data_IF_005192214158
#
_entry.id   IF_005192214158
#
_cell.length_a   1.000
_cell.length_b   1.000
_cell.length_c   1.000
_cell.angle_alpha   90.00
_cell.angle_beta   90.00
_cell.angle_gamma   90.00
#
_symmetry.space_group_name_H-M   'P 1'
#
loop_
_entity.id
_entity.type
_entity.pdbx_description
1 polymer ?
#
# COMPACT_ATOMS: atom_id res chain seq x y z
N UNK A 1 5.25 -34.38 -12.81
CA UNK A 1 5.36 -33.66 -11.55
C UNK A 1 3.88 -34.23 -10.78
N UNK A 2 2.80 -34.37 -10.89
CA UNK A 2 1.81 -33.94 -10.66
C UNK A 2 1.60 -35.28 -10.11
N UNK A 3 1.94 -36.29 -10.65
CA UNK A 3 1.67 -37.92 -10.26
C UNK A 3 2.52 -38.25 -9.53
N UNK A 4 3.70 -37.78 -9.29
CA UNK A 4 4.99 -38.12 -8.39
C UNK A 4 4.46 -37.22 -7.30
N UNK A 5 3.54 -36.50 -7.17
CA UNK A 5 3.10 -35.50 -5.72
C UNK A 5 1.90 -36.18 -5.05
N UNK A 6 1.05 -36.95 -6.26
CA UNK A 6 0.07 -38.01 -5.56
C UNK A 6 1.13 -39.02 -5.03
N UNK A 7 1.60 -39.78 -5.32
CA UNK A 7 2.46 -40.90 -4.64
C UNK A 7 2.87 -41.13 -3.47
N UNK A 8 3.71 -39.77 -3.31
CA UNK A 8 3.99 -38.64 -2.36
C UNK A 8 3.03 -38.46 -1.19
N UNK A 9 1.78 -38.10 -1.27
CA UNK A 9 0.84 -37.81 -0.49
C UNK A 9 0.74 -38.98 0.07
N UNK A 10 -0.07 -40.25 -0.68
CA UNK A 10 -0.41 -41.72 -0.66
C UNK A 10 0.37 -42.30 0.36
N UNK A 11 2.10 -42.19 0.14
CA UNK A 11 3.06 -42.62 1.27
C UNK A 11 3.09 -41.77 2.48
N UNK A 12 3.21 -40.33 2.51
CA UNK A 12 2.47 -39.53 3.51
C UNK A 12 1.65 -39.71 4.50
N UNK A 13 0.49 -40.34 3.84
CA UNK A 13 -0.75 -40.85 4.68
C UNK A 13 -0.28 -42.17 5.12
N UNK A 14 0.04 -42.93 4.60
CA UNK A 14 0.94 -44.49 5.13
C UNK A 14 1.68 -44.35 6.09
N UNK A 15 3.07 -43.38 6.40
CA UNK A 15 3.59 -42.86 7.30
C UNK A 15 3.27 -42.43 8.60
N UNK A 16 1.49 -41.59 8.52
CA UNK A 16 1.11 -41.19 9.76
C UNK A 16 1.77 -39.36 9.56
N UNK A 17 2.24 -38.71 8.56
CA UNK A 17 2.85 -37.50 8.44
C UNK A 17 1.58 -36.60 9.23
N UNK A 18 2.23 -35.52 9.53
CA UNK A 18 1.38 -34.44 10.54
C UNK A 18 1.01 -33.69 9.11
N UNK A 19 -0.22 -33.17 9.38
CA UNK A 19 -1.46 -32.33 8.30
C UNK A 19 -0.75 -31.54 7.33
N UNK A 20 0.22 -30.78 8.02
CA UNK A 20 1.04 -29.30 7.60
C UNK A 20 1.73 -29.73 6.06
N UNK A 21 2.07 -30.82 6.15
CA UNK A 21 2.97 -31.23 5.01
C UNK A 21 2.20 -31.95 3.91
N UNK A 22 1.46 -32.68 4.46
CA UNK A 22 -0.02 -32.59 3.28
C UNK A 22 -0.39 -31.60 2.30
N UNK A 23 -0.88 -30.46 3.23
CA UNK A 23 -1.44 -29.35 3.14
C UNK A 23 -0.66 -28.46 1.50
N UNK A 24 0.47 -28.34 2.45
CA UNK A 24 1.69 -27.54 1.27
C UNK A 24 2.04 -28.54 0.00
N UNK A 25 2.16 -30.08 -0.04
CA UNK A 25 2.13 -30.62 -0.99
C UNK A 25 0.98 -30.58 -1.83
N UNK A 26 -0.41 -30.69 -1.10
CA UNK A 26 -1.47 -30.68 -2.11
C UNK A 26 -1.58 -28.89 -3.05
N UNK A 27 -1.15 -27.79 -2.21
CA UNK A 27 -1.25 -26.99 -2.46
C UNK A 27 -0.37 -26.42 -3.56
N UNK A 28 0.99 -26.74 -3.33
CA UNK A 28 1.97 -26.84 -4.91
C UNK A 28 1.12 -28.03 -5.95
N UNK A 29 0.92 -28.79 -5.51
CA UNK A 29 -0.17 -29.60 -6.81
C UNK A 29 -1.02 -29.03 -7.37
N UNK A 30 -1.99 -28.40 -6.66
CA UNK A 30 -3.04 -27.42 -7.34
C UNK A 30 -2.55 -26.54 -8.33
N UNK A 31 -1.84 -25.78 -7.74
CA UNK A 31 -1.00 -24.85 -8.50
C UNK A 31 -0.37 -25.46 -10.16
N UNK A 32 0.10 -26.23 -9.63
CA UNK A 32 0.90 -27.26 -11.06
C UNK A 32 -0.27 -27.59 -11.76
N UNK A 33 -1.56 -28.21 -11.44
CA UNK A 33 -2.68 -28.58 -12.58
C UNK A 33 -3.37 -27.10 -13.10
N UNK A 34 -3.28 -26.26 -12.20
CA UNK A 34 -3.74 -24.48 -12.98
C UNK A 34 -2.60 -24.37 -13.73
N UNK A 35 -1.27 -24.23 -13.85
CA UNK A 35 -0.60 -23.84 -14.79
C UNK A 35 -0.82 -24.90 -15.96
N UNK A 36 -0.67 -26.10 -15.92
CA UNK A 36 -1.08 -27.08 -17.32
C UNK A 36 -2.87 -26.75 -17.43
N UNK A 37 -3.33 -26.56 -16.89
CA UNK A 37 -4.95 -26.06 -17.40
C UNK A 37 -4.69 -24.91 -18.45
N UNK A 38 -3.85 -23.64 -17.59
CA UNK A 38 -4.32 -22.62 -18.48
C UNK A 38 -3.06 -22.49 -19.33
N UNK A 39 -1.76 -23.19 -19.67
CA UNK A 39 -0.72 -23.42 -20.56
C UNK A 39 -2.37 -23.91 -22.47
N UNK A 40 -2.57 -25.43 -21.84
CA UNK A 40 -3.56 -25.53 -22.23
C UNK A 40 -4.24 -24.69 -23.16
N UNK A 41 -5.24 -24.24 -22.91
CA UNK A 41 -6.59 -23.32 -22.96
C UNK A 41 -5.55 -22.18 -23.20
N UNK A 42 -4.53 -21.66 -22.96
CA UNK A 42 -3.94 -20.14 -23.83
C UNK A 42 -3.54 -20.94 -25.17
N UNK A 43 -2.49 -21.73 -25.40
CA UNK A 43 -1.81 -22.51 -26.52
C UNK A 43 -2.57 -23.61 -27.50
N UNK A 44 -3.38 -24.40 -26.38
CA UNK A 44 -3.76 -25.24 -27.77
C UNK A 44 -5.38 -24.72 -27.88
N UNK A 45 -6.26 -23.97 -27.29
CA UNK A 45 -7.48 -23.78 -27.64
C UNK A 45 -7.31 -22.27 -27.73
N UNK A 46 -6.46 -21.46 -27.82
CA UNK A 46 -6.38 -19.96 -28.00
C UNK A 46 -7.01 -19.08 -27.26
N UNK A 47 -7.17 -19.39 -26.27
CA UNK A 47 -8.31 -18.51 -24.95
C UNK A 47 -7.08 -17.44 -24.44
N UNK A 48 -8.41 -16.85 -23.83
CA UNK A 48 -7.31 -15.46 -23.47
C UNK A 48 -7.84 -15.57 -21.71
N UNK A 49 -6.51 -16.24 -21.16
CA UNK A 49 -7.38 -16.29 -19.76
C UNK A 49 -7.37 -14.84 -18.61
N UNK A 50 -8.28 -14.86 -17.90
CA UNK A 50 -8.87 -13.47 -17.24
C UNK A 50 -8.12 -13.37 -16.07
N UNK A 51 -7.91 -12.15 -15.51
CA UNK A 51 -6.65 -11.85 -14.83
C UNK A 51 -7.01 -12.69 -13.32
N UNK A 52 -8.32 -12.62 -12.99
CA UNK A 52 -8.46 -13.41 -11.59
C UNK A 52 -7.94 -14.76 -12.02
N UNK A 53 -7.61 -15.73 -12.58
CA UNK A 53 -7.51 -16.79 -12.75
C UNK A 53 -5.84 -17.14 -12.83
N UNK A 54 -5.13 -15.78 -13.14
CA UNK A 54 -3.45 -16.01 -13.05
C UNK A 54 -3.30 -15.87 -11.08
N UNK A 55 -1.89 -16.76 -11.36
CA UNK A 55 -1.47 -16.59 -9.76
C UNK A 55 -0.10 -16.06 -10.22
N UNK A 56 0.41 -15.09 -9.52
CA UNK A 56 1.41 -14.86 -9.39
C UNK A 56 2.65 -14.78 -8.94
N UNK A 57 2.28 -15.74 -7.39
CA UNK A 57 3.47 -16.19 -6.80
C UNK A 57 2.33 -17.47 -6.45
N UNK A 58 3.31 -18.50 -5.75
CA UNK A 58 2.78 -19.65 -5.85
C UNK A 58 2.82 -20.01 -3.90
N UNK A 59 3.99 -18.70 -3.89
CA UNK A 59 4.37 -19.05 -2.00
C UNK A 59 3.15 -17.67 -1.64
N UNK A 60 3.02 -16.59 -2.49
CA UNK A 60 2.02 -15.78 -1.79
C UNK A 60 1.00 -15.51 -3.09
N UNK A 61 0.13 -16.56 -3.07
CA UNK A 61 -1.17 -16.45 -4.28
C UNK A 61 -2.10 -15.32 -4.16
N UNK A 62 -1.56 -13.89 -3.36
CA UNK A 62 -2.81 -12.56 -2.98
C UNK A 62 -1.52 -11.53 -3.50
N UNK A 63 -0.17 -11.58 -3.85
CA UNK A 63 0.61 -10.87 -5.00
C UNK A 63 -0.36 -10.23 -5.66
N UNK A 64 -0.15 -9.20 -5.89
CA UNK A 64 -0.99 -8.57 -7.63
C UNK A 64 0.23 -8.29 -8.68
N UNK A 65 -0.54 -8.29 -9.81
CA UNK A 65 -0.03 -7.32 -10.77
C UNK A 65 0.42 -6.03 -10.93
N UNK A 66 0.94 -5.32 -10.98
CA UNK A 66 0.67 -3.88 -11.12
C UNK A 66 1.64 -3.01 -12.38
N UNK A 67 0.74 -2.72 -13.28
CA UNK A 67 1.77 -1.99 -14.38
C UNK A 67 1.75 -0.66 -13.89
N UNK A 68 3.07 -0.28 -13.49
CA UNK A 68 3.11 1.36 -13.14
C UNK A 68 3.47 2.08 -14.19
N UNK A 69 3.31 1.65 -15.54
CA UNK A 69 3.43 2.88 -16.77
C UNK A 69 4.77 3.47 -17.00
N UNK A 70 5.75 3.56 -15.88
CA UNK A 70 6.79 4.12 -16.79
C UNK A 70 7.74 3.23 -17.53
N UNK A 71 8.20 4.47 -18.37
CA UNK A 71 9.21 3.58 -19.45
C UNK A 71 10.33 3.02 -18.96
N UNK A 72 10.53 1.83 -19.11
CA UNK A 72 11.77 0.52 -18.44
C UNK A 72 11.21 -0.42 -17.16
N UNK A 73 10.11 0.06 -16.45
CA UNK A 73 9.80 -0.71 -15.41
C UNK A 73 8.21 -1.46 -16.02
N UNK A 74 8.28 -2.40 -16.39
CA UNK A 74 6.54 -2.99 -17.01
C UNK A 74 5.36 -3.52 -16.34
N UNK A 75 6.18 -3.99 -15.04
CA UNK A 75 5.83 -4.75 -14.34
C UNK A 75 6.37 -4.88 -12.78
N UNK A 76 5.36 -4.60 -11.96
CA UNK A 76 5.97 -4.79 -10.50
C UNK A 76 4.58 -6.14 -9.81
N UNK A 77 5.73 -6.98 -8.78
CA UNK A 77 4.90 -8.11 -7.78
C UNK A 77 4.59 -7.60 -6.40
N UNK A 78 3.76 -6.71 -6.22
CA UNK A 78 3.45 -6.15 -4.77
C UNK A 78 1.80 -6.21 -4.42
N UNK A 79 1.66 -6.04 -3.23
CA UNK A 79 0.30 -5.38 -2.49
C UNK A 79 0.56 -4.22 -2.27
N UNK A 80 -0.65 -3.09 -2.97
CA UNK A 80 -0.33 -1.76 -2.92
C UNK A 80 -0.75 -1.29 -1.43
N UNK A 81 -0.24 -0.25 -0.66
CA UNK A 81 -0.82 0.30 0.56
C UNK A 81 -1.56 1.09 0.59
N UNK A 82 -2.51 1.83 0.93
CA UNK A 82 -3.00 3.23 0.83
C UNK A 82 -2.44 4.18 2.24
N UNK A 83 -2.12 4.81 2.59
CA UNK A 83 -1.86 5.22 4.09
C UNK A 83 -2.50 6.81 4.09
N UNK A 84 -2.78 7.84 5.14
CA UNK A 84 -2.87 9.33 5.64
C UNK A 84 -2.47 9.28 6.55
N UNK A 85 -1.73 10.57 5.83
CA UNK A 85 -0.45 11.42 6.68
C UNK A 85 -1.43 12.66 7.11
N UNK A 86 -0.40 13.04 8.45
CA UNK A 86 -0.97 14.63 8.91
C UNK A 86 0.31 15.61 8.86
N UNK A 87 -0.38 16.36 9.15
CA UNK A 87 0.95 18.00 8.88
C UNK A 87 1.99 17.23 9.80
N UNK A 88 1.98 17.11 10.67
CA UNK A 88 2.85 17.14 11.55
C UNK A 88 3.91 15.47 11.39
N UNK A 89 3.46 14.93 10.14
CA UNK A 89 4.24 13.52 9.72
C UNK A 89 3.88 12.20 10.50
N UNK A 90 2.59 12.32 11.10
CA UNK A 90 2.22 11.34 11.34
C UNK A 90 1.14 10.44 10.77
N UNK A 91 1.82 8.59 10.56
CA UNK A 91 0.43 8.54 9.66
C UNK A 91 -0.32 7.81 10.67
N UNK A 92 -1.88 8.35 10.22
CA UNK A 92 -3.04 7.93 10.92
C UNK A 92 -3.82 7.22 10.69
N UNK A 93 -3.88 6.70 9.32
CA UNK A 93 -4.73 5.25 8.61
C UNK A 93 -3.98 4.93 7.53
N UNK A 94 -4.12 3.43 7.55
CA UNK A 94 -3.42 2.80 6.44
C UNK A 94 -4.23 1.89 5.55
N UNK A 95 -4.69 1.01 4.95
CA UNK A 95 -5.19 0.19 4.28
C UNK A 95 -4.23 -0.85 3.32
N UNK A 96 -4.64 -2.05 3.34
CA UNK A 96 -3.79 -2.79 2.64
C UNK A 96 -4.32 -3.24 1.10
N UNK A 97 -4.76 -3.14 0.30
CA UNK A 97 -5.65 -3.11 -0.88
C UNK A 97 -4.98 -4.48 -1.35
N UNK A 98 -5.77 -5.35 -1.36
CA UNK A 98 -6.12 -6.91 -1.91
C UNK A 98 -6.39 -7.10 -3.22
N UNK A 99 -7.54 -6.54 -3.61
CA UNK A 99 -8.55 -6.69 -4.80
C UNK A 99 -9.42 -5.11 -5.37
N UNK A 100 -8.28 -4.37 -4.46
CA UNK A 100 -9.34 -2.66 -4.54
C UNK A 100 -8.20 -1.34 -5.29
N UNK A 101 -8.90 -0.63 -6.37
CA UNK A 101 -7.62 0.16 -6.50
C UNK A 101 -7.61 1.56 -5.94
N UNK A 102 -6.97 2.53 -6.14
CA UNK A 102 -6.78 3.80 -5.37
C UNK A 102 -8.66 5.04 -5.69
N UNK A 103 -9.28 4.42 -6.87
CA UNK A 103 -10.09 4.57 -6.14
C UNK A 103 -11.02 3.93 -5.41
N UNK A 104 -11.13 3.20 -5.62
CA UNK A 104 -12.25 2.04 -4.34
C UNK A 104 -12.30 2.43 -3.12
N UNK A 105 -10.51 2.88 -2.79
CA UNK A 105 -10.26 2.73 -1.46
C UNK A 105 -10.33 4.40 -0.50
N UNK A 106 -10.49 5.16 -1.69
CA UNK A 106 -10.22 6.42 -1.48
C UNK A 106 -11.69 7.28 -0.49
N UNK A 107 -12.40 6.74 -0.51
CA UNK A 107 -13.79 7.08 0.60
C UNK A 107 -13.98 6.39 1.85
N UNK A 108 -13.76 5.35 1.73
CA UNK A 108 -13.32 4.47 3.04
C UNK A 108 -12.44 4.52 3.67
N UNK A 109 -11.46 5.00 3.08
CA UNK A 109 -10.36 5.34 4.36
C UNK A 109 -10.39 6.71 5.00
N UNK A 110 -10.72 7.56 4.20
CA UNK A 110 -11.20 9.14 4.65
C UNK A 110 -12.12 8.54 6.05
N UNK A 111 -13.77 7.56 5.35
CA UNK A 111 -14.84 8.22 6.23
C UNK A 111 -14.23 7.78 7.87
N UNK A 112 -13.30 6.49 7.54
CA UNK A 112 -12.63 5.31 8.66
C UNK A 112 -11.89 6.69 9.63
N UNK A 113 -11.20 7.51 8.62
CA UNK A 113 -9.71 8.32 9.08
C UNK A 113 -10.71 9.36 10.24
N UNK A 114 -12.02 9.99 9.57
CA UNK A 114 -12.57 11.21 10.38
C UNK A 114 -13.39 10.34 11.38
N UNK A 115 -14.04 9.18 11.53
CA UNK A 115 -14.43 8.76 12.93
C UNK A 115 -13.40 8.49 13.92
N UNK A 116 -11.90 7.88 13.60
CA UNK A 116 -10.92 8.01 14.40
C UNK A 116 -10.60 9.76 14.98
N UNK A 117 -10.40 10.50 14.28
CA UNK A 117 -9.98 11.59 14.44
C UNK A 117 -10.97 12.69 13.79
N UNK A 118 -11.78 13.47 14.91
CA UNK A 118 -12.50 13.88 15.03
C UNK A 118 -12.07 15.56 14.13
N UNK A 119 -10.76 16.21 14.60
CA UNK A 119 -10.32 17.33 13.76
C UNK A 119 -9.82 16.87 12.20
N UNK A 120 -10.19 15.69 11.84
CA UNK A 120 -9.38 15.37 10.16
C UNK A 120 -10.78 16.00 9.54
N UNK A 121 -10.06 17.42 8.85
CA UNK A 121 -11.74 18.18 8.25
C UNK A 121 -11.19 18.34 6.84
N UNK A 122 -9.66 18.18 6.18
CA UNK A 122 -9.34 18.56 4.95
C UNK A 122 -8.15 17.45 4.70
N UNK A 123 -8.39 17.08 3.41
CA UNK A 123 -7.59 16.23 2.56
C UNK A 123 -7.09 16.55 1.36
N UNK A 124 -5.78 16.04 0.79
CA UNK A 124 -5.06 16.49 -0.76
C UNK A 124 -4.68 14.93 -1.25
N UNK A 125 -5.20 14.62 -2.12
CA UNK A 125 -4.65 13.44 -2.89
C UNK A 125 -4.59 13.64 -3.91
N UNK A 126 -3.40 12.46 -4.78
CA UNK A 126 -3.17 12.03 -5.83
C UNK A 126 -4.20 11.51 -6.76
N UNK A 127 -4.15 12.15 -8.35
CA UNK A 127 -5.14 12.24 -9.38
C UNK A 127 -5.27 10.67 -9.95
N UNK A 128 -4.91 9.61 -8.82
CA UNK A 128 -5.14 8.54 -9.24
C UNK A 128 -6.42 8.20 -8.43
N UNK A 129 -6.75 8.68 -7.37
CA UNK A 129 -7.61 8.66 -6.21
C UNK A 129 -9.15 8.68 -7.20
N UNK A 130 -9.10 9.83 -8.14
CA UNK A 130 -9.95 10.79 -8.51
C UNK A 130 -11.37 9.33 -9.13
N UNK A 131 -12.76 9.85 -8.66
CA UNK A 131 -13.59 9.81 -9.67
C UNK A 131 -14.85 10.66 -9.18
N UNK A 132 -15.96 10.92 -10.37
CA UNK A 132 -16.83 11.99 -9.51
C UNK A 132 -17.95 11.81 -8.66
N UNK A 133 -17.98 10.33 -8.60
CA UNK A 133 -18.51 9.65 -7.47
C UNK A 133 -17.57 10.32 -6.17
N UNK A 134 -15.95 9.56 -5.80
CA UNK A 134 -15.37 9.96 -5.07
C UNK A 134 -15.05 11.59 -4.46
N UNK A 135 -15.44 12.62 -5.46
CA UNK A 135 -15.09 14.30 -5.31
C UNK A 135 -16.73 14.45 -4.54
N UNK A 136 -17.77 13.82 -5.33
CA UNK A 136 -18.78 14.22 -4.54
C UNK A 136 -18.75 13.85 -3.25
N UNK A 137 -18.71 13.09 -2.90
CA UNK A 137 -18.88 12.04 -1.93
C UNK A 137 -17.90 12.93 -0.26
N UNK A 138 -16.34 12.80 -1.43
CA UNK A 138 -16.00 13.61 0.03
C UNK A 138 -15.88 15.20 0.33
N UNK A 139 -16.52 16.06 -0.97
CA UNK A 139 -17.19 17.06 -0.29
C UNK A 139 -18.01 17.07 0.72
N UNK A 140 -19.01 16.18 1.00
CA UNK A 140 -20.04 15.67 2.14
C UNK A 140 -19.32 15.35 3.07
N UNK A 141 -18.01 14.85 3.62
CA UNK A 141 -17.47 14.29 4.25
C UNK A 141 -15.97 15.23 4.98
N UNK A 142 -15.65 16.37 4.21
CA UNK A 142 -14.45 16.93 4.26
C UNK A 142 -14.54 18.49 4.30
N UNK A 143 -14.49 19.79 5.33
CA UNK A 143 -14.62 20.50 5.05
C UNK A 143 -13.38 21.17 3.42
N UNK A 144 -12.45 20.41 3.25
CA UNK A 144 -11.57 20.81 2.41
C UNK A 144 -11.41 19.54 1.76
N UNK A 145 -11.93 19.29 0.81
CA UNK A 145 -11.16 18.45 -0.54
C UNK A 145 -10.60 18.82 -1.15
N UNK A 146 -9.32 18.71 -1.55
CA UNK A 146 -7.97 19.10 -2.76
C UNK A 146 -7.65 17.81 -3.12
N UNK A 147 -8.94 17.44 -3.83
CA UNK A 147 -8.70 15.98 -4.97
C UNK A 147 -8.50 16.48 -6.32
N UNK A 148 -7.67 16.39 -7.31
CA UNK A 148 -6.95 17.01 -8.40
C UNK A 148 -8.22 16.09 -9.56
N UNK A 149 -8.91 16.41 -10.57
CA UNK A 149 -9.51 16.33 -11.79
C UNK A 149 -8.66 15.62 -12.42
N UNK A 150 -9.37 14.20 -12.39
CA UNK A 150 -8.45 13.31 -13.68
C UNK A 150 -8.85 13.81 -15.02
N UNK A 151 -8.19 14.21 -16.20
CA UNK A 151 -8.13 14.53 -17.10
C UNK A 151 -8.34 15.59 -17.98
N UNK A 152 -9.21 15.96 -18.43
CA UNK A 152 -9.65 17.49 -19.32
C UNK A 152 -10.74 18.26 -18.22
N UNK A 153 -9.62 19.21 -17.63
CA UNK A 153 -10.35 20.22 -16.72
C UNK A 153 -11.30 21.21 -17.26
N UNK A 154 -12.39 21.33 -16.69
CA UNK A 154 -13.47 22.42 -17.28
C UNK A 154 -13.23 23.86 -16.78
N UNK A 155 -13.44 25.13 -16.96
CA UNK A 155 -13.26 26.31 -16.60
C UNK A 155 -13.47 26.27 -15.00
N UNK A 156 -14.61 25.78 -14.32
CA UNK A 156 -15.04 25.73 -12.71
C UNK A 156 -13.31 24.31 -11.84
N UNK A 157 -13.33 23.60 -12.83
CA UNK A 157 -12.25 22.44 -11.77
C UNK A 157 -10.53 23.11 -12.12
N UNK A 158 -10.53 24.30 -12.84
CA UNK A 158 -9.67 24.82 -13.38
C UNK A 158 -9.38 26.12 -12.04
N UNK A 159 -10.68 26.70 -12.33
CA UNK A 159 -10.38 27.63 -11.16
C UNK A 159 -10.28 27.33 -9.72
N UNK A 160 -10.75 25.99 -9.73
CA UNK A 160 -11.02 25.12 -8.07
C UNK A 160 -9.25 24.83 -7.65
N UNK A 161 -8.94 24.19 -8.81
CA UNK A 161 -7.26 23.90 -8.79
C UNK A 161 -6.51 24.78 -8.69
N UNK A 162 -6.77 26.09 -9.35
CA UNK A 162 -5.84 27.26 -9.39
C UNK A 162 -5.80 28.46 -8.11
N UNK A 163 -6.76 27.51 -7.20
CA UNK A 163 -6.86 28.62 -5.55
C UNK A 163 -5.70 28.58 -4.89
N UNK A 164 -6.01 29.01 -3.61
CA UNK A 164 -4.46 29.66 -3.17
C UNK A 164 -4.43 28.13 -2.17
N UNK A 165 -5.51 27.88 -1.19
CA UNK A 165 -5.81 26.39 -0.82
C UNK A 165 -5.70 25.10 -1.34
N UNK A 166 -5.81 25.29 -2.66
CA UNK A 166 -5.45 23.74 -3.12
C UNK A 166 -4.32 23.65 -3.85
N UNK A 167 -3.57 24.89 -3.94
CA UNK A 167 -2.10 25.21 -4.39
C UNK A 167 -1.36 24.63 -2.96
N UNK A 168 -1.43 25.10 -2.22
CA UNK A 168 -1.20 24.87 -0.47
C UNK A 168 -1.28 23.70 -0.29
N UNK A 169 -2.35 23.14 -0.53
CA UNK A 169 -2.42 21.71 -0.34
C UNK A 169 -1.81 20.40 -0.78
N UNK A 170 -1.78 21.18 -2.06
CA UNK A 170 -0.61 20.14 -3.02
C UNK A 170 1.14 20.30 -2.63
N UNK A 171 1.09 20.98 -2.41
CA UNK A 171 2.72 22.12 -1.56
C UNK A 171 2.86 20.85 -0.66
N UNK A 172 2.05 19.94 0.02
CA UNK A 172 2.61 18.91 1.15
C UNK A 172 2.86 17.59 -0.13
N UNK A 173 2.53 16.77 -1.47
CA UNK A 173 2.40 15.57 -1.52
C UNK A 173 3.89 14.99 -2.01
N UNK A 174 5.11 15.74 -1.22
CA UNK A 174 6.14 15.67 -1.38
C UNK A 174 6.84 15.14 -0.08
N UNK A 175 5.95 15.17 0.95
CA UNK A 175 6.08 15.04 2.04
C UNK A 175 5.06 13.34 2.41
N UNK A 176 4.10 13.07 1.77
CA UNK A 176 3.81 11.68 1.55
C UNK A 176 4.58 10.71 0.68
N UNK A 177 5.09 11.18 -0.40
CA UNK A 177 6.61 10.40 -0.67
C UNK A 177 7.09 9.98 0.26
N UNK A 178 8.12 10.78 0.79
CA UNK A 178 9.14 10.59 2.38
C UNK A 178 8.25 9.93 2.84
N UNK A 179 6.90 10.01 3.31
CA UNK A 179 6.76 8.82 4.34
C UNK A 179 6.77 7.37 3.95
N UNK A 180 6.20 7.38 2.57
CA UNK A 180 6.23 5.96 1.80
C UNK A 180 8.02 5.54 1.98
N UNK A 181 8.62 6.00 1.27
CA UNK A 181 9.87 6.02 1.11
C UNK A 181 10.20 5.06 2.89
N UNK A 182 10.10 6.64 4.27
CA UNK A 182 10.39 6.01 5.35
C UNK A 182 9.88 4.77 5.42
N UNK A 183 8.67 4.27 5.39
CA UNK A 183 7.87 2.96 5.95
C UNK A 183 8.74 1.79 5.11
N UNK A 184 9.75 1.99 3.84
CA UNK A 184 10.31 0.97 3.56
C UNK A 184 11.89 0.65 4.78
N UNK A 185 12.26 1.57 5.04
CA UNK A 185 12.98 2.02 6.23
C UNK A 185 12.77 0.93 7.15
N UNK A 186 11.20 1.74 7.80
CA UNK A 186 10.78 0.76 8.87
C UNK A 186 9.97 -0.47 8.39
N UNK A 187 10.87 -1.41 7.50
CA UNK A 187 10.53 -2.95 7.47
C UNK A 187 9.45 -3.11 6.50
N UNK A 188 8.91 -2.13 5.74
CA UNK A 188 7.34 -2.22 5.14
C UNK A 188 8.05 -2.85 3.72
N UNK A 189 9.54 -3.63 3.50
CA UNK A 189 10.42 -3.77 2.38
C UNK A 189 10.37 -5.33 2.74
N UNK A 190 10.29 -5.99 4.07
CA UNK A 190 10.41 -6.87 4.73
C UNK A 190 9.63 -7.34 4.97
N UNK A 191 8.59 -8.34 4.51
CA UNK A 191 7.54 -9.32 5.49
C UNK A 191 8.12 -10.45 5.63
N UNK A 192 8.17 -10.95 6.85
CA UNK A 192 8.64 -11.81 7.41
C UNK A 192 7.66 -13.10 7.65
N UNK A 193 6.49 -12.93 7.68
CA UNK A 193 5.14 -13.70 7.77
C UNK A 193 4.48 -13.91 6.68
N UNK A 194 4.05 -14.95 6.32
CA UNK A 194 3.57 -15.93 5.40
C UNK A 194 1.92 -15.14 5.36
N UNK A 195 1.26 -15.51 3.97
CA UNK A 195 0.07 -14.91 4.25
C UNK A 195 -0.79 -13.61 4.43
N UNK A 196 -1.98 -13.62 3.89
CA UNK A 196 -2.77 -12.12 4.17
C UNK A 196 -2.41 -11.27 4.95
N UNK A 197 -3.11 -12.07 6.53
CA UNK A 197 -2.71 -11.28 7.77
C UNK A 197 -1.73 -11.19 8.17
N UNK A 198 -0.34 -12.29 7.62
CA UNK A 198 0.25 -11.45 8.14
C UNK A 198 1.63 -10.52 7.53
N UNK A 199 1.17 -10.27 6.83
CA UNK A 199 1.24 -9.26 5.34
C UNK A 199 0.96 -8.06 6.28
N UNK A 200 -0.86 -8.12 6.34
CA UNK A 200 -1.25 -7.17 7.07
C UNK A 200 -0.58 -6.52 8.35
N UNK A 201 -0.32 -7.85 9.07
CA UNK A 201 0.45 -7.40 10.51
C UNK A 201 1.55 -6.40 10.10
N UNK A 202 2.42 -6.89 9.75
CA UNK A 202 4.09 -6.85 9.02
C UNK A 202 3.80 -4.99 8.87
N UNK A 203 2.62 -4.40 8.08
CA UNK A 203 2.40 -3.56 7.54
C UNK A 203 1.88 -2.00 8.66
N UNK A 204 0.93 -2.61 9.57
CA UNK A 204 0.64 -2.44 10.79
C UNK A 204 1.77 -1.87 11.44
N UNK A 205 2.75 -2.95 11.44
CA UNK A 205 3.77 -2.92 12.94
C UNK A 205 5.08 -1.69 12.41
N UNK A 206 5.07 -1.58 10.88
CA UNK A 206 5.76 -0.68 10.37
C UNK A 206 5.02 0.92 9.97
N UNK A 207 3.74 1.21 10.30
CA UNK A 207 3.17 2.37 10.22
C UNK A 207 3.83 2.75 12.15
N UNK A 208 3.60 1.68 13.05
CA UNK A 208 3.30 2.34 14.26
C UNK A 208 5.45 2.23 14.27
N UNK A 209 6.07 1.88 13.79
CA UNK A 209 7.74 1.89 14.21
C UNK A 209 7.80 3.64 13.51
N UNK A 210 7.24 3.84 12.75
CA UNK A 210 7.30 4.93 11.66
C UNK A 210 6.71 6.28 12.66
N UNK A 211 6.10 6.25 13.06
CA UNK A 211 5.60 7.00 14.01
C UNK A 211 6.19 7.34 15.44
N UNK A 212 6.53 6.29 15.93
CA UNK A 212 8.04 6.16 17.07
C UNK A 212 8.84 7.18 16.70
N UNK A 213 9.31 6.50 15.56
CA UNK A 213 10.32 7.13 14.92
C UNK A 213 10.40 8.95 14.57
N UNK A 214 9.06 8.94 14.04
CA UNK A 214 8.54 10.62 13.90
C UNK A 214 8.51 11.12 15.49
N UNK A 215 8.16 10.31 16.35
CA UNK A 215 8.35 11.03 18.13
C UNK A 215 9.93 11.41 18.13
N UNK A 216 10.16 10.55 18.03
CA UNK A 216 11.41 10.60 18.62
C UNK A 216 12.68 11.61 17.76
N UNK A 217 12.38 12.23 16.77
CA UNK A 217 12.74 13.21 15.48
C UNK A 217 12.28 14.07 16.05
N UNK A 218 10.93 14.45 16.65
CA UNK A 218 10.20 15.67 17.47
C UNK A 218 11.07 16.26 18.87
N UNK A 219 11.50 15.01 19.43
CA UNK A 219 12.14 14.76 20.82
C UNK A 219 13.05 15.40 20.43
N UNK A 220 13.96 15.06 19.84
CA UNK A 220 15.65 15.32 19.36
C UNK A 220 15.69 16.36 19.14
N UNK A 221 14.83 17.16 18.20
CA UNK A 221 14.49 18.87 17.52
C UNK A 221 14.39 19.78 18.68
N UNK A 222 13.41 19.04 19.31
CA UNK A 222 13.14 20.41 20.34
C UNK A 222 14.14 20.44 21.39
N UNK A 223 14.70 19.05 21.97
CA UNK A 223 16.48 19.58 22.48
C UNK A 223 17.50 19.97 22.22
N UNK A 224 17.97 20.04 20.91
CA UNK A 224 18.85 20.51 20.23
C UNK A 224 18.58 22.13 20.14
N UNK A 225 17.13 22.16 19.59
CA UNK A 225 16.66 23.62 20.07
C UNK A 225 16.90 24.62 21.03
N UNK A 226 16.92 23.91 22.24
CA UNK A 226 16.92 24.44 23.68
C UNK A 226 18.61 24.25 23.65
N UNK A 227 19.43 23.46 23.23
CA UNK A 227 20.71 22.88 23.25
C UNK A 227 21.56 24.71 22.57
N UNK A 228 20.99 24.75 21.24
CA UNK A 228 21.05 26.05 20.24
C UNK A 228 20.81 27.71 21.04
N UNK A 229 19.97 27.13 21.72
CA UNK A 229 19.54 28.85 22.56
C UNK A 229 20.70 28.82 23.84
N UNK A 230 21.12 27.91 24.25
CA UNK A 230 22.28 28.36 25.57
C UNK A 230 23.81 28.49 24.95
N UNK A 231 24.21 27.34 23.72
CA UNK A 231 25.41 27.94 22.87
C UNK A 231 25.13 28.73 22.33
N UNK A 232 26.72 29.60 22.31
CA UNK A 232 27.25 31.00 21.90
C UNK A 232 27.46 30.86 20.52
N UNK A 233 26.85 32.01 20.09
CA UNK A 233 26.83 31.71 17.94
C UNK A 233 28.80 31.22 17.98
N UNK A 234 28.65 30.78 17.14
CA UNK A 234 30.07 30.21 17.03
C UNK A 234 30.45 29.21 17.31
N UNK A 235 29.87 28.54 18.29
CA UNK A 235 30.26 27.12 18.87
C UNK A 235 30.28 26.04 18.17
N UNK A 236 31.15 25.70 17.61
CA UNK A 236 31.53 23.97 16.99
C UNK A 236 32.06 23.08 17.38
N UNK A 237 31.28 21.90 16.78
CA UNK A 237 31.52 20.23 17.87
C UNK A 237 31.92 19.75 17.16
N UNK A 238 33.60 19.34 16.76
CA UNK A 238 33.81 18.33 15.73
C UNK A 238 33.76 16.60 16.25
N UNK A 239 33.60 15.71 15.52
CA UNK A 239 33.16 14.76 15.49
C UNK A 239 34.12 14.24 15.36
#
# INVERSE_FOLDING_TARGET
MVRRADNLLCELVAAGAPAWRFERISRYKAHAIRQVDQIRRRIVYGEVIPQEEKVFSVFEPHTCWIAKGKAGVVVEFEVPVCIVEDQYQFILNHRVMWEESDVDVCVPIIEETTQMYTEFKACSFDQGFYSPKNSKRLDEVLEGNYMPKKGKLGKEDRKRQEAEDFIEARKQHPAVESAINGLNHEGCDKVRVHGKEGFARSVALSVLAANIHRLGVLVRNREREKERKRLKPGFLVAA
#
